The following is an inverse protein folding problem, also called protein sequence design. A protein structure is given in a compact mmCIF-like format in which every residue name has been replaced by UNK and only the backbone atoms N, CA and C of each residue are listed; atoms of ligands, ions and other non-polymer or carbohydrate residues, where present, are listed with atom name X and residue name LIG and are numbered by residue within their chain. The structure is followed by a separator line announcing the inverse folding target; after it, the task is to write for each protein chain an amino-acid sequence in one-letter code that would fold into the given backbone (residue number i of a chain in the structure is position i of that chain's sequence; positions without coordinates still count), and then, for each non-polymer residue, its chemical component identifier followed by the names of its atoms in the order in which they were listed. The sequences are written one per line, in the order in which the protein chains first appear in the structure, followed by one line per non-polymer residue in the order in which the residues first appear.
data_IF_054826841184
#
_entry.id   IF_054826841184
#
_cell.length_a   1.000
_cell.length_b   1.000
_cell.length_c   1.000
_cell.angle_alpha   90.00
_cell.angle_beta   90.00
_cell.angle_gamma   90.00
#
_symmetry.space_group_name_H-M   'P 1'
#
loop_
_entity.id
_entity.type
_entity.pdbx_description
1 polymer ?
#
# COMPACT_ATOMS: atom_id res chain seq x y z
N UNK A 1 -0.54 13.98 -11.02
CA UNK A 1 -1.79 13.22 -11.09
C UNK A 1 -1.39 12.34 -9.54
N UNK A 2 -2.16 12.50 -8.50
CA UNK A 2 -2.23 11.36 -7.41
C UNK A 2 -2.85 10.23 -7.79
N UNK A 3 -1.79 9.16 -7.35
CA UNK A 3 -2.11 7.78 -7.42
C UNK A 3 -1.72 7.15 -6.06
N UNK A 4 -2.69 6.83 -5.51
CA UNK A 4 -2.18 6.15 -4.13
C UNK A 4 -1.90 4.48 -3.81
N UNK A 5 -1.37 4.13 -3.40
CA UNK A 5 -1.06 2.45 -3.41
C UNK A 5 -1.25 2.03 -2.19
N UNK A 6 -2.32 0.74 -1.99
CA UNK A 6 -2.62 0.38 -0.70
C UNK A 6 -2.45 -0.84 -0.32
N UNK A 7 -1.27 -1.30 1.02
CA UNK A 7 -0.58 -2.52 0.86
C UNK A 7 -2.16 -3.13 1.89
N UNK A 8 -2.58 -4.53 1.06
CA UNK A 8 -3.73 -4.95 1.44
C UNK A 8 -3.54 -6.52 1.80
N UNK A 9 -3.44 -6.70 3.68
CA UNK A 9 -3.51 -7.62 3.92
C UNK A 9 -4.85 -8.69 3.89
N UNK A 10 -6.41 -7.53 4.02
CA UNK A 10 -7.54 -8.25 3.88
C UNK A 10 -8.12 -8.60 5.81
N UNK A 11 -6.66 -7.76 6.95
CA UNK A 11 -7.06 -7.54 8.02
C UNK A 11 -8.21 -6.53 8.13
N UNK A 12 -8.84 -6.73 9.65
CA UNK A 12 -9.23 -5.68 9.91
C UNK A 12 -8.37 -4.21 10.52
N UNK A 13 -7.34 -4.68 11.29
CA UNK A 13 -6.15 -3.56 11.12
C UNK A 13 -6.16 -3.03 9.91
N UNK A 14 -5.96 -3.82 8.62
CA UNK A 14 -6.17 -3.06 7.17
C UNK A 14 -7.05 -2.41 6.95
N UNK A 15 -8.35 -2.68 7.09
CA UNK A 15 -9.41 -1.98 6.71
C UNK A 15 -9.48 -0.80 7.54
N UNK A 16 -9.12 -0.73 8.70
CA UNK A 16 -9.07 0.58 10.22
C UNK A 16 -8.23 1.62 9.43
N UNK A 17 -6.82 1.06 8.82
CA UNK A 17 -5.57 2.18 7.58
C UNK A 17 -6.87 2.23 6.66
N UNK A 18 -7.10 2.18 5.83
CA UNK A 18 -7.90 2.38 4.97
C UNK A 18 -8.99 3.32 5.30
N UNK A 19 -9.75 2.95 6.27
CA UNK A 19 -11.05 3.55 6.67
C UNK A 19 -10.00 5.47 7.35
N UNK A 20 -9.20 5.15 7.80
CA UNK A 20 -8.54 7.03 8.55
C UNK A 20 -7.92 7.45 7.05
N UNK A 21 -7.25 6.73 5.74
CA UNK A 21 -6.85 6.92 4.31
C UNK A 21 -7.94 7.84 4.09
N UNK A 22 -9.21 7.47 3.79
CA UNK A 22 -10.20 8.31 3.41
C UNK A 22 -10.26 9.21 2.54
N UNK A 23 -10.09 10.71 3.49
CA UNK A 23 -10.31 11.73 2.99
C UNK A 23 -8.76 12.00 1.59
N UNK A 24 -8.18 11.73 1.73
CA UNK A 24 -6.82 11.01 0.78
C UNK A 24 -7.19 10.63 -0.06
N UNK A 25 -7.92 9.33 0.27
CA UNK A 25 -7.95 8.40 -1.21
C UNK A 25 -9.29 8.97 -1.82
N UNK A 26 -9.96 9.30 -1.17
CA UNK A 26 -10.99 10.23 -2.21
C UNK A 26 -10.61 11.45 -3.09
N UNK A 27 -9.27 11.97 -2.96
CA UNK A 27 -8.77 13.09 -3.43
C UNK A 27 -8.17 12.49 -4.42
N UNK A 28 -7.59 11.30 -4.66
CA UNK A 28 -6.22 10.54 -5.20
C UNK A 28 -7.02 10.55 -6.99
N UNK A 29 -6.76 10.55 -7.89
CA UNK A 29 -6.73 10.38 -9.42
C UNK A 29 -7.20 8.71 -9.68
N UNK A 30 -6.26 8.05 -8.54
CA UNK A 30 -6.27 6.58 -9.13
C UNK A 30 -5.84 6.29 -7.32
N UNK A 31 -6.40 4.86 -7.19
CA UNK A 31 -5.94 3.76 -5.89
C UNK A 31 -5.49 2.84 -6.64
N UNK A 32 -4.07 1.80 -6.32
CA UNK A 32 -4.14 0.62 -6.47
C UNK A 32 -4.14 -0.47 -5.13
N UNK A 33 -4.81 -1.02 -4.97
CA UNK A 33 -4.77 -2.36 -4.00
C UNK A 33 -3.47 -3.41 -4.16
N UNK A 34 -2.26 -3.22 -3.73
CA UNK A 34 -1.26 -4.26 -3.61
C UNK A 34 -1.82 -5.61 -2.83
N UNK A 35 -1.67 -6.58 -3.65
CA UNK A 35 -1.42 -8.13 -2.89
C UNK A 35 -0.78 -9.08 -2.96
N UNK A 36 0.33 -9.11 -2.28
CA UNK A 36 1.39 -9.78 -2.06
C UNK A 36 1.17 -11.54 -1.62
N UNK A 37 0.92 -12.19 -2.01
CA UNK A 37 0.71 -13.82 -1.97
C UNK A 37 -1.24 -13.86 -1.84
N UNK A 38 -1.24 -13.43 -2.67
CA UNK A 38 -2.84 -13.24 -2.58
C UNK A 38 -3.71 -13.29 -3.82
N UNK A 39 -4.80 -13.89 -4.16
CA UNK A 39 -5.50 -13.74 -5.52
C UNK A 39 -6.47 -12.74 -5.31
N UNK A 40 -6.89 -12.06 -6.46
CA UNK A 40 -7.38 -11.10 -6.48
C UNK A 40 -9.08 -10.65 -5.63
N UNK A 41 -9.26 -11.42 -5.37
CA UNK A 41 -10.74 -11.78 -5.01
C UNK A 41 -10.24 -11.15 -3.01
N UNK A 42 -9.54 -10.98 -2.62
CA UNK A 42 -9.29 -11.15 -1.27
C UNK A 42 -9.32 -9.16 -1.55
N UNK A 43 -8.90 -8.53 -2.20
CA UNK A 43 -9.33 -6.82 -2.34
C UNK A 43 -11.30 -6.69 -3.13
N UNK A 44 -11.98 -7.97 -3.33
CA UNK A 44 -13.00 -7.72 -3.64
C UNK A 44 -14.20 -6.53 -3.07
N UNK A 45 -13.98 -6.92 -2.10
CA UNK A 45 -14.85 -5.84 -1.07
C UNK A 45 -14.44 -5.00 -1.02
N UNK A 46 -12.87 -4.30 -1.12
CA UNK A 46 -12.63 -2.82 -0.67
C UNK A 46 -12.58 -2.21 -2.34
N UNK A 47 -12.37 -3.09 -3.59
CA UNK A 47 -12.82 -2.38 -4.71
C UNK A 47 -14.14 -2.03 -5.01
N UNK A 48 -15.04 -2.79 -4.65
CA UNK A 48 -16.29 -2.67 -4.16
C UNK A 48 -16.59 -1.20 -3.45
N UNK A 49 -15.87 -1.03 -2.28
CA UNK A 49 -16.29 -0.53 -1.35
C UNK A 49 -16.03 1.21 -1.76
N UNK A 50 -14.56 1.51 -2.04
CA UNK A 50 -13.89 2.20 -3.11
C UNK A 50 -14.67 2.75 -3.91
N UNK A 51 -14.95 1.97 -4.64
CA UNK A 51 -15.81 2.24 -6.35
C UNK A 51 -17.17 3.01 -5.70
N UNK A 52 -17.87 2.39 -5.04
CA UNK A 52 -19.22 3.26 -4.61
C UNK A 52 -19.09 4.46 -4.17
N UNK A 53 -17.35 4.86 -3.89
CA UNK A 53 -16.99 6.11 -3.61
C UNK A 53 -16.61 6.98 -4.87
N UNK A 54 -16.63 6.25 -5.78
CA UNK A 54 -16.23 7.06 -6.92
C UNK A 54 -14.52 7.28 -7.33
N UNK A 55 -13.76 6.40 -6.54
CA UNK A 55 -12.60 6.54 -6.62
C UNK A 55 -12.69 5.20 -7.70
N UNK A 56 -11.13 5.70 -8.80
CA UNK A 56 -10.67 4.86 -9.81
C UNK A 56 -10.14 3.40 -9.17
N UNK A 57 -10.11 2.64 -8.60
CA UNK A 57 -9.71 1.46 -8.30
C UNK A 57 -8.68 0.41 -9.40
N UNK A 58 -7.69 0.04 -9.32
CA UNK A 58 -7.05 -1.20 -9.94
C UNK A 58 -6.51 -2.01 -8.72
N UNK A 59 -6.56 -3.12 -9.00
CA UNK A 59 -5.79 -4.47 -7.96
C UNK A 59 -4.73 -4.51 -8.43
N UNK A 60 -3.60 -4.75 -8.03
CA UNK A 60 -1.77 -5.71 -8.17
C UNK A 60 -2.02 -6.68 -7.84
N UNK A 61 -1.70 -7.85 -8.05
CA UNK A 61 -1.11 -9.19 -7.31
C UNK A 61 -0.21 -9.93 -7.81
N UNK A 62 0.34 -10.18 -7.02
CA UNK A 62 1.90 -10.91 -7.15
C UNK A 62 2.22 -11.65 -6.41
N UNK A 63 2.75 -12.84 -6.67
CA UNK A 63 3.95 -13.47 -5.20
C UNK A 63 4.85 -13.43 -4.86
N UNK A 64 5.13 -13.32 -3.57
CA UNK A 64 6.22 -13.30 -2.74
C UNK A 64 7.33 -13.85 -3.24
N UNK A 65 8.46 -12.75 -3.15
CA UNK A 65 9.59 -12.76 -3.28
C UNK A 65 11.16 -12.57 -2.02
N UNK A 66 12.14 -12.91 -2.47
CA UNK A 66 13.38 -13.34 -1.68
C UNK A 66 13.65 -11.65 -0.96
N UNK A 67 13.15 -11.04 -1.27
CA UNK A 67 13.59 -9.36 -1.09
C UNK A 67 12.71 -9.23 0.76
N UNK A 68 11.39 -9.82 0.87
CA UNK A 68 10.92 -10.01 2.06
C UNK A 68 9.89 -8.60 1.90
N UNK A 69 8.64 -9.04 2.69
CA UNK A 69 7.17 -8.42 2.30
C UNK A 69 7.35 -6.92 2.74
N UNK A 70 8.35 -6.37 3.42
CA UNK A 70 7.86 -4.53 3.36
C UNK A 70 8.68 -4.20 2.29
N UNK A 71 10.21 -4.84 1.68
CA UNK A 71 10.94 -4.94 0.53
C UNK A 71 9.95 -4.47 -0.67
N UNK A 72 9.18 -5.87 -1.01
CA UNK A 72 8.39 -5.72 -2.07
C UNK A 72 7.12 -4.84 -1.97
N UNK A 73 6.16 -4.73 -1.15
CA UNK A 73 5.51 -3.89 -1.29
C UNK A 73 6.01 -2.45 -1.85
N UNK A 74 6.71 -1.90 -1.17
CA UNK A 74 7.51 -0.99 -1.37
C UNK A 74 7.99 -1.02 -3.27
N UNK A 75 8.73 -1.57 -3.69
CA UNK A 75 9.06 -1.98 -4.98
C UNK A 75 7.64 -2.65 -5.97
N UNK A 76 6.62 -2.70 -5.74
CA UNK A 76 5.14 -2.75 -6.25
C UNK A 76 4.56 -1.47 -6.33
N UNK A 77 4.64 -0.86 -5.08
CA UNK A 77 4.34 0.52 -5.09
C UNK A 77 4.62 1.27 -6.42
N UNK A 78 5.96 1.68 -6.28
CA UNK A 78 6.88 2.07 -7.38
C UNK A 78 6.84 1.69 -8.73
N UNK A 79 6.41 0.13 -8.86
CA UNK A 79 6.15 -0.35 -10.33
C UNK A 79 4.75 -0.03 -10.71
N UNK A 80 3.89 0.21 -10.02
CA UNK A 80 2.68 0.46 -10.57
C UNK A 80 2.55 2.06 -10.23
N UNK A 81 3.51 2.69 -10.26
CA UNK A 81 3.38 4.07 -10.77
C UNK A 81 3.00 4.82 -9.37
N UNK A 82 2.85 4.47 -8.28
CA UNK A 82 1.77 5.33 -7.03
C UNK A 82 3.30 6.35 -6.43
N UNK A 83 2.54 7.47 -6.19
CA UNK A 83 3.07 8.76 -5.30
C UNK A 83 2.90 8.73 -3.96
N UNK A 84 2.03 7.34 -2.92
CA UNK A 84 2.10 7.60 -1.82
C UNK A 84 1.79 6.03 -1.17
N UNK A 85 2.08 5.65 0.07
CA UNK A 85 1.66 4.64 0.18
C UNK A 85 0.72 4.22 1.50
N UNK A 86 -0.40 3.90 1.20
CA UNK A 86 -0.94 3.33 2.84
C UNK A 86 -1.38 1.98 3.09
N UNK A 87 -0.28 1.70 4.41
CA UNK A 87 -0.32 0.53 4.90
C UNK A 87 -0.22 0.53 6.43
N UNK A 88 -0.96 -0.75 6.58
CA UNK A 88 -1.21 -1.04 8.24
C UNK A 88 -1.96 -1.97 8.57
N UNK A 89 -1.65 -3.06 9.42
CA UNK A 89 -1.47 -4.17 9.70
C UNK A 89 -0.18 -5.55 9.76
N UNK A 90 0.44 -4.67 8.55
CA UNK A 90 1.90 -5.40 8.08
C UNK A 90 2.47 -5.21 9.69
N UNK A 91 3.55 -6.13 10.21
CA UNK A 91 3.70 -5.74 10.97
C UNK A 91 4.97 -4.66 11.29
N UNK A 92 4.96 -3.63 12.42
CA UNK A 92 5.62 -2.67 11.59
C UNK A 92 7.17 -2.58 11.94
N UNK A 93 7.74 -3.48 12.62
CA UNK A 93 9.08 -4.36 12.14
C UNK A 93 9.59 -4.28 10.93
N UNK A 94 8.64 -4.89 10.06
CA UNK A 94 8.79 -5.28 8.84
C UNK A 94 9.00 -4.32 7.65
N UNK A 95 8.26 -3.37 7.74
CA UNK A 95 9.01 -1.53 7.00
C UNK A 95 9.54 -1.00 7.87
N UNK A 96 10.23 -1.00 9.07
CA UNK A 96 11.01 -0.10 9.64
C UNK A 96 12.51 -1.18 9.33
N UNK A 97 12.12 -2.36 9.50
CA UNK A 97 13.50 -2.91 9.07
C UNK A 97 14.13 -2.37 7.92
N UNK A 98 13.16 -2.48 6.59
CA UNK A 98 13.29 -2.28 5.37
C UNK A 98 13.83 -1.11 5.44
N UNK A 99 13.02 0.00 6.17
CA UNK A 99 13.68 1.20 6.61
C UNK A 99 15.04 1.46 6.50
N UNK A 100 15.29 0.18 8.15
CA UNK A 100 16.66 0.65 8.49
C UNK A 100 17.97 -0.37 7.92
N UNK A 101 17.41 -0.76 6.65
CA UNK A 101 18.81 -1.58 6.38
C UNK A 101 19.84 -1.16 5.59
N UNK A 102 20.52 -0.49 5.96
CA UNK A 102 22.32 -0.71 5.45
C UNK A 102 22.90 0.64 4.73
N UNK A 103 22.25 1.02 4.43
CA UNK A 103 22.82 2.38 3.38
C UNK A 103 21.58 3.67 2.96
N UNK A 104 20.67 3.19 3.72
CA UNK A 104 19.31 3.70 3.55
C UNK A 104 18.64 4.69 4.32
N UNK A 105 19.35 5.28 4.99
CA UNK A 105 19.34 6.62 6.08
C UNK A 105 18.98 7.83 4.39
N UNK A 106 19.27 7.30 3.47
CA UNK A 106 19.61 8.80 2.02
C UNK A 106 18.13 7.86 1.50
N UNK A 107 16.75 6.84 2.15
CA UNK A 107 15.68 6.96 0.91
C UNK A 107 14.53 7.64 1.86
N UNK A 108 14.47 7.92 3.28
CA UNK A 108 13.79 8.97 3.82
C UNK A 108 13.47 10.27 2.87
N UNK A 109 14.46 10.36 2.57
CA UNK A 109 14.99 11.26 1.57
C UNK A 109 14.93 11.39 -0.02
N UNK A 110 14.44 9.58 -0.51
CA UNK A 110 14.12 9.85 -1.67
C UNK A 110 12.80 8.81 -1.99
N UNK A 111 12.00 8.07 -0.95
CA UNK A 111 10.95 7.41 -1.54
C UNK A 111 9.99 8.87 -1.26
N UNK A 112 9.91 9.46 -2.35
CA UNK A 112 9.21 10.71 -2.79
C UNK A 112 7.34 10.30 -2.43
N UNK A 113 6.60 9.00 -1.49
CA UNK A 113 5.93 8.74 -1.47
C UNK A 113 5.82 8.95 0.11
N UNK A 114 4.82 9.63 0.35
CA UNK A 114 4.39 9.67 1.45
C UNK A 114 3.80 8.77 2.33
N UNK A 115 4.34 8.07 3.48
CA UNK A 115 3.37 6.57 3.79
C UNK A 115 2.79 7.00 4.73
N UNK A 116 1.52 6.51 5.05
CA UNK A 116 0.44 6.57 5.97
C UNK A 116 0.50 5.21 6.73
N UNK A 117 0.99 5.18 8.21
CA UNK A 117 1.21 4.33 8.94
C UNK A 117 -0.12 4.78 9.79
N UNK A 118 -1.25 3.66 10.29
CA UNK A 118 -1.74 3.68 11.11
C UNK A 118 -1.51 2.43 12.26
N UNK A 119 -1.81 2.21 13.50
CA UNK A 119 -1.83 1.16 14.57
C UNK A 119 -3.29 1.34 15.23
#
# INVERSE_FOLDING_TARGET
MSHIAIAWSGSEASAKVVANAMPWLAAAERVTILLIDKGEDAARKLVDDLGRGGIRVGVHAVAGDDRGLGAQIVAEAHAVGANALVAGAYRHNALIEWALGGTTRHLLSAADLPLFLAH
#
